data_IF_381898489483
#
_entry.id   IF_381898489483
#
_cell.length_a   1.000
_cell.length_b   1.000
_cell.length_c   1.000
_cell.angle_alpha   90.00
_cell.angle_beta   90.00
_cell.angle_gamma   90.00
#
_symmetry.space_group_name_H-M   'P 1'
#
loop_
_entity.id
_entity.type
_entity.pdbx_description
1 polymer ?
#
# COMPACT_ATOMS: atom_id res chain seq x y z
N UNK A 1 70.79 0.54 7.07
CA UNK A 1 69.58 0.52 7.83
C UNK A 1 69.11 2.09 7.87
N UNK A 2 67.65 2.04 8.31
CA UNK A 2 66.89 3.40 8.70
C UNK A 2 66.06 4.25 7.79
N UNK A 3 65.74 3.80 6.39
CA UNK A 3 65.23 4.56 6.13
C UNK A 3 63.48 3.87 5.00
N UNK A 4 63.86 2.59 5.49
CA UNK A 4 62.27 1.60 5.19
C UNK A 4 61.58 1.69 6.03
N UNK A 5 61.52 2.24 7.14
CA UNK A 5 60.25 1.95 7.89
C UNK A 5 58.92 2.67 7.97
N UNK A 6 58.91 4.70 7.31
CA UNK A 6 58.21 5.20 7.08
C UNK A 6 57.12 5.15 6.02
N UNK A 7 57.32 4.25 5.59
CA UNK A 7 55.84 3.81 4.33
C UNK A 7 54.86 3.10 4.61
N UNK A 8 55.21 2.19 5.34
CA UNK A 8 54.07 1.23 5.90
C UNK A 8 52.58 1.74 6.98
N UNK A 9 52.67 3.30 7.34
CA UNK A 9 52.05 3.76 8.33
C UNK A 9 50.83 4.26 7.84
N UNK A 10 50.94 4.28 6.77
CA UNK A 10 49.85 5.04 6.09
C UNK A 10 48.44 4.56 5.20
N UNK A 11 48.40 3.17 5.41
CA UNK A 11 47.28 2.24 4.85
C UNK A 11 46.09 2.04 5.74
N UNK A 12 46.38 2.30 7.02
CA UNK A 12 45.17 1.91 8.09
C UNK A 12 44.17 2.88 8.49
N UNK A 13 43.85 3.58 7.79
CA UNK A 13 43.04 5.06 7.48
C UNK A 13 41.81 5.06 6.32
N UNK A 14 41.07 3.83 5.77
CA UNK A 14 39.94 4.03 5.74
C UNK A 14 38.68 2.99 6.21
N UNK A 15 38.50 3.56 7.07
CA UNK A 15 37.69 2.94 8.02
C UNK A 15 36.36 3.91 7.49
N UNK A 16 35.89 2.70 6.34
CA UNK A 16 34.34 3.19 5.86
C UNK A 16 33.16 3.32 6.56
N UNK A 17 32.99 4.16 6.85
CA UNK A 17 31.59 4.92 7.38
C UNK A 17 30.52 3.61 6.96
N UNK A 18 30.58 2.70 7.52
CA UNK A 18 29.04 1.91 7.20
C UNK A 18 27.80 2.71 7.30
N UNK A 19 27.44 2.87 6.13
CA UNK A 19 25.91 3.50 6.02
C UNK A 19 25.30 2.41 6.64
N UNK A 20 24.52 2.14 7.66
CA UNK A 20 23.42 1.88 8.16
C UNK A 20 22.52 1.28 7.22
N UNK A 21 21.94 0.06 6.82
CA UNK A 21 20.58 0.08 5.94
C UNK A 21 19.80 0.49 6.74
N UNK A 22 19.14 1.67 6.84
CA UNK A 22 18.36 2.28 7.51
C UNK A 22 17.18 1.17 7.12
N UNK A 23 16.88 -0.11 7.19
CA UNK A 23 15.56 -1.04 6.89
C UNK A 23 14.56 -0.30 6.81
N UNK A 24 13.81 0.29 6.10
CA UNK A 24 12.29 1.06 6.15
C UNK A 24 11.48 0.07 6.84
N UNK A 25 11.62 0.11 8.41
CA UNK A 25 10.74 -0.40 8.72
C UNK A 25 9.36 0.86 8.32
N UNK A 26 8.18 -0.07 8.13
CA UNK A 26 6.91 1.04 8.00
C UNK A 26 6.41 0.86 9.47
N UNK A 27 6.32 2.47 9.84
CA UNK A 27 6.24 2.89 10.92
C UNK A 27 4.44 2.93 10.60
N UNK A 28 4.12 2.42 11.88
CA UNK A 28 2.50 2.56 12.31
C UNK A 28 1.71 3.82 12.46
N UNK A 29 1.30 4.04 11.69
CA UNK A 29 0.67 5.22 12.45
C UNK A 29 -0.43 4.94 12.58
N UNK A 30 -1.21 5.96 13.81
CA UNK A 30 -2.69 5.63 14.93
C UNK A 30 -3.60 7.42 14.18
N UNK A 31 -4.65 7.03 13.45
CA UNK A 31 -5.47 8.16 13.35
C UNK A 31 -6.68 7.87 13.68
N UNK A 32 -7.57 8.04 14.55
CA UNK A 32 -8.47 7.49 14.69
C UNK A 32 -9.83 7.79 14.20
N UNK A 33 -10.00 8.87 13.22
CA UNK A 33 -11.08 9.51 12.43
C UNK A 33 -10.58 7.79 10.63
N UNK A 34 -9.30 7.52 10.44
CA UNK A 34 -9.51 6.57 9.55
C UNK A 34 -9.68 5.30 10.11
N UNK A 35 -9.48 5.02 11.25
CA UNK A 35 -9.27 3.99 12.17
C UNK A 35 -10.98 4.28 12.23
N UNK A 36 -12.02 4.83 12.60
CA UNK A 36 -13.09 4.90 12.59
C UNK A 36 -13.88 4.25 10.58
N UNK A 37 -13.47 4.80 9.69
CA UNK A 37 -13.66 4.79 8.56
C UNK A 37 -13.28 3.53 7.98
N UNK A 38 -12.38 2.86 8.51
CA UNK A 38 -11.76 1.44 8.59
C UNK A 38 -12.88 0.73 9.10
N UNK A 39 -13.49 0.59 10.17
CA UNK A 39 -14.08 -0.03 10.92
C UNK A 39 -15.61 0.14 10.33
N UNK A 40 -15.65 0.62 10.06
CA UNK A 40 -17.26 1.16 9.54
C UNK A 40 -16.93 0.27 7.69
N UNK A 41 -15.99 0.33 7.45
CA UNK A 41 -16.08 -0.39 5.95
C UNK A 41 -15.97 -1.47 6.21
N UNK A 42 -15.22 -2.12 7.07
CA UNK A 42 -15.62 -3.72 7.72
C UNK A 42 -16.62 -4.16 7.76
N UNK A 43 -17.78 -3.53 8.50
CA UNK A 43 -18.93 -3.90 8.95
C UNK A 43 -20.12 -3.70 7.58
N UNK A 44 -19.67 -2.81 7.03
CA UNK A 44 -20.71 -2.66 5.43
C UNK A 44 -20.24 -4.10 4.52
N UNK A 45 -18.78 -4.34 4.36
CA UNK A 45 -18.61 -5.14 3.73
C UNK A 45 -18.67 -6.31 4.41
N UNK A 46 -18.42 -6.79 5.63
CA UNK A 46 -18.97 -8.50 6.72
C UNK A 46 -20.31 -8.48 5.53
N UNK A 47 -21.27 -7.20 6.01
CA UNK A 47 -22.81 -7.45 5.19
C UNK A 47 -22.81 -8.12 4.34
N UNK A 48 -22.19 -7.13 3.31
CA UNK A 48 -21.41 -8.49 1.98
C UNK A 48 -20.85 -9.41 1.83
N UNK A 49 -21.02 -9.91 2.76
CA UNK A 49 -20.31 -11.77 3.02
C UNK A 49 -18.57 -11.46 2.57
N UNK A 50 -18.63 -10.21 2.90
CA UNK A 50 -16.53 -10.34 2.51
C UNK A 50 -16.05 -10.54 4.52
N UNK A 51 -15.04 -11.16 3.86
CA UNK A 51 -14.23 -11.40 4.89
C UNK A 51 -12.58 -10.36 5.08
N UNK A 52 -12.07 -10.19 5.73
CA UNK A 52 -10.61 -9.16 5.66
C UNK A 52 -9.76 -10.11 5.69
N UNK A 53 -8.95 -10.43 4.76
CA UNK A 53 -7.82 -11.34 4.93
C UNK A 53 -6.35 -10.54 5.30
N UNK A 54 -5.69 -8.93 4.82
CA UNK A 54 -5.02 -8.17 5.46
C UNK A 54 -5.45 -6.68 5.51
N UNK A 55 -4.82 -6.32 6.65
CA UNK A 55 -5.25 -4.73 6.83
C UNK A 55 -3.88 -4.32 7.77
N UNK A 56 -3.86 -2.73 7.20
CA UNK A 56 -2.57 -2.04 8.21
C UNK A 56 -2.84 -0.48 7.78
N UNK A 57 -2.27 0.24 9.21
CA UNK A 57 -2.20 1.36 8.90
C UNK A 57 -0.68 1.91 8.70
N UNK A 58 -0.56 2.46 8.01
CA UNK A 58 1.35 2.88 7.21
C UNK A 58 1.22 4.21 6.78
N UNK A 59 2.57 4.95 7.55
CA UNK A 59 2.97 6.23 7.80
C UNK A 59 2.91 6.55 6.44
N UNK A 60 2.80 7.35 5.54
CA UNK A 60 3.11 7.95 4.19
C UNK A 60 3.83 9.16 3.88
N UNK A 61 4.85 8.81 2.75
CA UNK A 61 5.10 10.66 2.79
C UNK A 61 4.39 11.55 1.42
N UNK A 62 3.72 12.43 1.39
CA UNK A 62 3.34 13.36 0.26
C UNK A 62 3.79 12.62 -1.26
N UNK A 63 3.55 12.37 -2.22
CA UNK A 63 4.05 12.02 -3.23
C UNK A 63 4.57 10.65 -3.81
N UNK A 64 5.22 10.04 -2.46
CA UNK A 64 5.51 8.74 -2.46
C UNK A 64 4.66 7.64 -2.82
N UNK A 65 5.07 6.61 -3.49
CA UNK A 65 4.36 5.52 -3.58
C UNK A 65 4.60 4.55 -2.22
N UNK A 66 3.55 4.26 -2.03
CA UNK A 66 3.85 2.80 -0.72
C UNK A 66 3.29 1.34 -1.44
N UNK A 67 4.49 0.59 -1.57
CA UNK A 67 3.93 -0.64 -2.25
C UNK A 67 3.88 -1.75 -1.53
N UNK A 68 2.63 -2.28 -1.71
CA UNK A 68 1.51 -3.23 -0.87
C UNK A 68 1.37 -4.74 -1.72
N UNK A 69 2.29 -5.85 -1.48
CA UNK A 69 2.71 -6.82 -2.16
C UNK A 69 1.88 -7.56 -1.80
N UNK A 70 0.45 -8.55 -2.24
CA UNK A 70 -0.31 -9.30 -2.14
C UNK A 70 -0.53 -10.51 -3.04
N UNK A 71 -0.45 -12.01 -2.30
CA UNK A 71 -0.78 -13.04 -3.02
C UNK A 71 -2.22 -13.16 -3.60
N UNK A 72 -2.72 -13.05 -4.38
CA UNK A 72 -4.22 -13.37 -5.11
C UNK A 72 -3.96 -14.71 -6.26
N UNK A 73 -5.94 -15.14 -6.02
CA UNK A 73 -5.53 -16.57 -6.21
C UNK A 73 -6.73 -16.62 -7.57
N UNK A 74 -6.58 -17.10 -8.56
CA UNK A 74 -7.27 -17.34 -9.63
C UNK A 74 -8.95 -17.26 -9.04
N UNK A 75 -9.62 -16.47 -9.86
CA UNK A 75 -11.25 -16.45 -9.62
C UNK A 75 -11.59 -15.70 -8.62
N UNK A 76 -10.89 -15.71 -7.62
CA UNK A 76 -11.30 -14.90 -6.40
C UNK A 76 -11.79 -13.26 -6.33
N UNK A 77 -12.77 -13.20 -6.03
CA UNK A 77 -13.26 -11.77 -5.80
C UNK A 77 -12.33 -11.31 -4.34
N UNK A 78 -11.70 -10.14 -4.80
CA UNK A 78 -11.38 -9.46 -3.90
C UNK A 78 -11.56 -7.77 -3.69
N UNK A 79 -11.89 -7.39 -2.40
CA UNK A 79 -11.77 -5.94 -2.60
C UNK A 79 -11.07 -5.14 -2.00
N UNK A 80 -10.21 -4.49 -2.73
CA UNK A 80 -9.08 -3.33 -2.17
C UNK A 80 -9.81 -1.97 -1.65
N UNK A 81 -9.35 -1.62 -1.02
CA UNK A 81 -9.64 -0.35 0.22
C UNK A 81 -8.30 0.59 0.51
N UNK A 82 -8.08 1.88 -0.26
CA UNK A 82 -6.94 2.41 0.92
C UNK A 82 -8.26 3.67 1.21
N UNK A 83 -7.95 4.16 2.57
CA UNK A 83 -7.89 5.33 3.07
C UNK A 83 -6.49 6.01 3.34
N UNK A 84 -7.10 7.29 2.56
CA UNK A 84 -5.39 8.28 2.91
C UNK A 84 -5.81 9.60 4.04
N UNK A 85 -4.93 9.96 4.30
CA UNK A 85 -5.21 11.28 5.42
C UNK A 85 -6.09 12.32 4.82
N UNK A 86 -7.53 13.01 5.26
CA UNK A 86 -8.14 13.96 5.14
C UNK A 86 -7.61 15.22 4.96
N UNK A 87 -6.20 15.54 4.95
CA UNK A 87 -6.14 16.84 4.72
C UNK A 87 -4.93 16.50 3.35
N UNK A 88 -5.21 15.56 2.82
CA UNK A 88 -4.48 15.34 1.37
C UNK A 88 -5.27 15.76 0.39
N UNK A 89 -4.97 16.50 -0.89
CA UNK A 89 -5.77 16.99 -2.06
C UNK A 89 -6.44 16.19 -3.26
N UNK A 90 -5.32 14.70 -3.11
CA UNK A 90 -5.13 13.72 -3.98
C UNK A 90 -4.91 12.56 -3.43
N UNK A 91 -5.60 11.86 -3.93
CA UNK A 91 -5.59 9.77 -3.52
C UNK A 91 -5.44 8.84 -4.95
N UNK A 92 -4.30 8.04 -4.98
CA UNK A 92 -3.98 7.42 -6.25
C UNK A 92 -3.43 5.90 -5.63
N UNK A 93 -4.33 5.13 -6.12
CA UNK A 93 -3.76 4.00 -5.94
C UNK A 93 -3.45 3.05 -7.73
N UNK A 94 -1.95 2.72 -7.88
CA UNK A 94 -2.16 2.05 -8.89
C UNK A 94 -1.75 -0.05 -8.53
N UNK A 95 -2.38 -0.52 -9.58
CA UNK A 95 -2.10 -2.13 -9.22
C UNK A 95 -1.59 -2.36 -10.21
N UNK A 96 -0.27 -3.54 -10.29
CA UNK A 96 0.48 -4.22 -11.17
C UNK A 96 0.52 -5.43 -11.01
N UNK A 97 0.34 -6.54 -11.99
CA UNK A 97 0.40 -7.56 -11.96
C UNK A 97 2.07 -8.05 -11.67
N UNK A 98 2.11 -9.35 -11.69
CA UNK A 98 3.20 -10.06 -11.34
C UNK A 98 4.30 -9.45 -12.93
N UNK A 99 4.30 -9.29 -13.76
CA UNK A 99 4.88 -8.61 -15.34
C UNK A 99 4.78 -7.32 -15.21
N UNK A 100 4.84 -6.73 -13.88
CA UNK A 100 4.80 -5.14 -14.03
C UNK A 100 3.90 -4.67 -14.51
N UNK A 101 2.58 -4.92 -15.33
CA UNK A 101 2.17 -4.68 -16.26
C UNK A 101 0.45 -3.71 -15.36
N UNK A 102 0.08 -2.51 -15.20
CA UNK A 102 -0.77 -1.89 -14.60
C UNK A 102 -2.16 -2.37 -14.65
N UNK A 103 -2.78 -2.80 -14.21
CA UNK A 103 -3.78 -3.70 -14.12
C UNK A 103 -4.86 -2.78 -13.38
N UNK A 104 -4.76 -1.92 -12.75
CA UNK A 104 -5.56 -0.81 -11.62
C UNK A 104 -5.06 0.52 -11.97
N UNK A 105 -5.82 1.30 -12.18
CA UNK A 105 -5.74 3.03 -11.69
C UNK A 105 -7.12 3.56 -11.36
N UNK A 106 -6.22 3.92 -10.02
CA UNK A 106 -7.69 5.32 -9.48
C UNK A 106 -7.36 6.14 -8.94
N UNK A 107 -7.96 7.41 -9.20
CA UNK A 107 -7.57 8.44 -8.77
C UNK A 107 -8.76 9.65 -8.49
N UNK A 108 -8.24 10.29 -7.05
CA UNK A 108 -9.23 10.91 -6.21
C UNK A 108 -8.80 12.57 -6.43
N UNK A 109 -9.26 13.58 -7.32
CA UNK A 109 -8.21 15.04 -7.04
C UNK A 109 -8.98 16.23 -6.41
N UNK A 110 -10.19 15.51 -5.30
CA UNK A 110 -10.80 16.64 -4.68
C UNK A 110 -11.13 15.72 -3.59
N UNK A 111 -10.31 16.26 -2.71
CA UNK A 111 -10.82 15.48 -1.65
C UNK A 111 -11.41 15.50 -0.54
N UNK A 112 -11.96 17.04 -0.64
CA UNK A 112 -13.26 17.62 0.17
C UNK A 112 -14.44 16.91 -0.10
N UNK A 113 -14.72 17.00 -1.61
CA UNK A 113 -15.67 16.35 -2.60
C UNK A 113 -15.61 14.92 -2.84
N UNK A 114 -14.57 13.66 -3.51
CA UNK A 114 -14.56 12.91 -3.47
C UNK A 114 -14.64 11.69 -2.12
N UNK A 115 -13.84 12.99 -1.29
CA UNK A 115 -13.43 11.85 -0.22
C UNK A 115 -12.08 11.28 -0.03
N UNK A 116 -11.45 11.01 0.81
CA UNK A 116 -10.40 9.97 1.17
C UNK A 116 -10.17 8.71 0.96
N UNK A 117 -11.80 7.76 0.67
CA UNK A 117 -11.42 6.91 0.27
C UNK A 117 -11.45 6.39 -1.20
N UNK A 118 -10.50 5.12 -1.42
CA UNK A 118 -10.38 4.80 -3.02
C UNK A 118 -10.53 3.02 -2.87
N UNK A 119 -11.92 2.82 -3.37
CA UNK A 119 -12.11 1.31 -3.18
C UNK A 119 -12.39 0.39 -4.46
N UNK A 120 -11.73 -0.79 -4.74
CA UNK A 120 -11.89 -1.34 -5.86
C UNK A 120 -12.54 -2.67 -5.68
N UNK A 121 -13.21 -3.35 -6.52
CA UNK A 121 -13.23 -4.47 -6.65
C UNK A 121 -12.08 -5.33 -7.95
N UNK A 122 -11.70 -6.60 -7.83
CA UNK A 122 -10.71 -7.21 -8.69
C UNK A 122 -10.65 -8.73 -8.47
N UNK A 123 -10.97 -9.04 -9.61
CA UNK A 123 -11.10 -10.87 -9.46
C UNK A 123 -9.88 -11.08 -10.59
N UNK A 124 -8.52 -11.55 -10.12
CA UNK A 124 -7.58 -12.13 -10.89
C UNK A 124 -7.75 -13.06 -11.88
N UNK A 125 -7.21 -13.47 -13.10
CA UNK A 125 -7.02 -14.35 -14.20
C UNK A 125 -6.38 -15.28 -13.79
N UNK A 126 -5.06 -15.43 -13.08
CA UNK A 126 -4.24 -16.15 -13.21
C UNK A 126 -4.05 -16.19 -11.26
N UNK A 127 -3.12 -17.09 -10.83
CA UNK A 127 -2.85 -17.19 -9.04
C UNK A 127 -1.58 -16.74 -9.25
N UNK A 128 -1.23 -15.22 -8.97
CA UNK A 128 0.29 -14.71 -8.82
C UNK A 128 -0.19 -13.50 -8.03
N UNK A 129 1.21 -12.65 -7.89
CA UNK A 129 1.45 -11.80 -6.70
C UNK A 129 1.21 -10.42 -7.77
N UNK A 130 0.17 -9.58 -7.15
CA UNK A 130 -0.02 -8.51 -7.33
C UNK A 130 0.51 -7.32 -6.29
N UNK A 131 0.65 -6.02 -7.09
CA UNK A 131 1.85 -4.77 -5.95
C UNK A 131 0.67 -3.38 -6.40
N UNK A 132 0.08 -3.42 -4.97
CA UNK A 132 -0.61 -2.30 -4.93
C UNK A 132 0.18 -1.07 -4.44
N UNK A 133 0.24 0.51 -5.09
CA UNK A 133 0.75 1.18 -4.79
C UNK A 133 -0.12 2.65 -4.32
N UNK A 134 -0.63 2.75 -3.25
CA UNK A 134 -1.63 3.84 -2.91
C UNK A 134 -0.39 5.09 -3.00
N UNK A 135 -1.04 6.49 -3.62
CA UNK A 135 0.09 7.18 -3.28
C UNK A 135 -1.03 8.36 -2.86
N UNK A 136 -0.71 9.58 -1.81
CA UNK A 136 -1.04 10.53 -1.35
C UNK A 136 -0.70 11.65 -1.70
N UNK A 137 -1.31 13.06 -1.95
CA UNK A 137 -0.65 14.54 -2.25
C UNK A 137 -1.26 15.31 -0.92
N UNK A 138 -0.54 15.82 -0.07
CA UNK A 138 -1.00 16.70 0.81
C UNK A 138 -0.19 18.24 -0.01
N UNK A 139 -1.14 19.37 0.52
CA UNK A 139 -0.78 20.26 0.12
C UNK A 139 0.74 20.58 0.63
N UNK A 140 0.94 20.72 1.78
CA UNK A 140 2.07 20.93 2.66
C UNK A 140 3.44 20.17 2.68
N UNK A 141 3.04 18.99 1.71
CA UNK A 141 4.34 17.95 1.28
C UNK A 141 4.84 17.21 2.50
N UNK A 142 3.68 16.74 3.22
CA UNK A 142 4.05 16.27 4.74
C UNK A 142 4.81 14.94 4.56
N UNK A 143 5.48 14.58 5.65
CA UNK A 143 6.55 13.04 5.20
C UNK A 143 5.41 12.34 6.45
N UNK A 144 4.62 12.15 7.27
CA UNK A 144 3.85 11.83 8.41
C UNK A 144 2.74 11.73 7.92
N UNK A 145 1.95 11.10 6.76
CA UNK A 145 0.68 11.47 6.74
C UNK A 145 0.48 9.81 6.85
N UNK A 146 -1.24 9.26 7.59
CA UNK A 146 -1.30 8.63 7.43
C UNK A 146 -2.46 7.88 6.49
N UNK A 147 -2.26 6.44 6.54
CA UNK A 147 -2.72 5.93 5.09
C UNK A 147 -3.29 4.53 5.90
N UNK A 148 -4.10 3.71 5.27
CA UNK A 148 -4.37 2.65 5.84
C UNK A 148 -4.71 1.79 4.81
N UNK A 149 -5.12 0.56 4.37
CA UNK A 149 -4.69 -0.38 3.36
C UNK A 149 -5.53 -1.44 3.78
N UNK A 150 -6.62 -2.18 2.91
CA UNK A 150 -7.29 -3.06 2.90
C UNK A 150 -7.97 -4.34 2.20
N UNK A 151 -7.69 -5.57 2.37
CA UNK A 151 -8.12 -6.62 1.03
C UNK A 151 -8.84 -7.20 2.08
N UNK A 152 -9.73 -7.50 1.11
CA UNK A 152 -10.78 -8.45 1.54
C UNK A 152 -11.25 -9.22 0.96
N UNK A 153 -11.32 -10.48 1.07
CA UNK A 153 -12.19 -11.40 -0.07
C UNK A 153 -13.78 -12.11 -0.14
N UNK A 154 -14.83 -11.89 -1.09
CA UNK A 154 -15.85 -12.46 -0.79
C UNK A 154 -15.89 -13.45 -0.39
N UNK A 155 -16.69 -14.30 0.48
CA UNK A 155 -16.84 -15.89 0.80
C UNK A 155 -17.68 -16.29 0.13
N UNK A 156 -17.66 -17.40 -0.45
CA UNK A 156 -18.95 -18.43 -1.25
C UNK A 156 -20.03 -18.22 -0.70
N UNK A 157 -20.47 -17.75 0.69
CA UNK A 157 -21.76 -17.58 0.64
C UNK A 157 -23.05 -17.02 0.24
N UNK A 158 -22.38 -16.12 -1.03
CA UNK A 158 -23.31 -15.22 -2.34
C UNK A 158 -22.49 -16.02 -3.75
N UNK A 159 -22.08 -17.15 -4.38
CA UNK A 159 -22.15 -17.63 -5.36
C UNK A 159 -22.86 -17.74 -6.05
N UNK A 160 -24.31 -17.07 -6.14
CA UNK A 160 -25.04 -17.48 -7.40
C UNK A 160 -24.74 -16.55 -8.62
N UNK A 161 -23.55 -16.78 -9.33
CA UNK A 161 -23.58 -16.42 -10.66
C UNK A 161 -24.19 -15.79 -11.30
N UNK A 162 -24.42 -14.35 -12.13
CA UNK A 162 -25.72 -13.90 -13.27
C UNK A 162 -25.91 -15.55 -14.07
N UNK A 163 -26.80 -16.14 -14.06
CA UNK A 163 -27.14 -17.13 -15.19
C UNK A 163 -27.08 -16.25 -16.41
N UNK A 164 -26.34 -16.88 -17.44
CA UNK A 164 -26.80 -15.79 -18.95
C UNK A 164 -28.01 -16.69 -19.05
N UNK A 165 -28.40 -15.34 -19.75
CA UNK A 165 -29.75 -15.14 -20.05
C UNK A 165 -29.79 -15.62 -21.78
N UNK A 166 -30.61 -16.54 -22.01
CA UNK A 166 -31.05 -17.26 -22.97
C UNK A 166 -31.42 -16.41 -23.80
#
# INVERSE_FOLDING_TARGET
>A
MRKLSFLLACIIGISVSGFSQDIIRQKVCNDPGIKHQADSLKQLYAKDGFVVLKEASITMESEYEMPVVVPLQEGTWYQFVFIGDPTSRLYEVRMYDWSEKQVIYQKKMWGDVDGNIISYSYIPRVTEYHMMKPVQVNKKKKKELCGYVMLLKKTKQDQSAPSPTK
#
